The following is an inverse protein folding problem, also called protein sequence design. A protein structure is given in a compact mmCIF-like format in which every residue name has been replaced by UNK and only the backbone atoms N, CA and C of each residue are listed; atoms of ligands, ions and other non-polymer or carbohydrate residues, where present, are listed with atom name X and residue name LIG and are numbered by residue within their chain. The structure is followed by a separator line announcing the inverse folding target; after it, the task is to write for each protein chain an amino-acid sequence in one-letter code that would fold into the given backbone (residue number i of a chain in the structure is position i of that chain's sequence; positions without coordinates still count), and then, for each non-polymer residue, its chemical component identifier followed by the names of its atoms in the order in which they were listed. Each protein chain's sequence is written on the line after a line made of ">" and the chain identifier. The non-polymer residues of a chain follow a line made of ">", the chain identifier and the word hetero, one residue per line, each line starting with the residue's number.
data_IF_766909705879
#
_entry.id   IF_766909705879
#
_cell.length_a   1.000
_cell.length_b   1.000
_cell.length_c   1.000
_cell.angle_alpha   90.00
_cell.angle_beta   90.00
_cell.angle_gamma   90.00
#
_symmetry.space_group_name_H-M   'P 1'
#
loop_
_entity.id
_entity.type
_entity.pdbx_description
1 polymer ?
#
# COMPACT_ATOMS: atom_id res chain seq x y z
N UNK A 1 7.76 17.35 0.28
CA UNK A 1 7.88 17.33 1.58
C UNK A 1 8.35 15.80 2.07
N UNK A 2 9.32 15.57 2.45
CA UNK A 2 9.20 14.37 2.64
C UNK A 2 9.30 14.05 4.30
N UNK A 3 8.26 12.84 4.60
CA UNK A 3 8.21 12.22 5.88
C UNK A 3 9.16 11.21 6.14
N UNK A 4 9.93 11.54 7.20
CA UNK A 4 10.87 10.50 7.33
C UNK A 4 9.56 9.95 9.04
N UNK A 5 9.58 9.08 8.89
CA UNK A 5 9.07 8.55 10.28
C UNK A 5 10.16 8.06 11.39
N UNK A 6 10.92 9.33 11.88
CA UNK A 6 11.38 9.34 13.04
C UNK A 6 10.93 8.11 14.44
N UNK A 7 11.96 7.73 14.74
CA UNK A 7 12.16 6.73 15.82
C UNK A 7 11.04 6.28 16.37
N UNK A 8 10.53 4.69 16.60
CA UNK A 8 10.22 4.76 17.97
C UNK A 8 11.48 3.98 18.63
N UNK A 9 11.41 3.78 20.00
CA UNK A 9 12.85 3.66 20.57
C UNK A 9 13.37 2.84 20.45
N UNK A 10 12.93 1.92 19.48
CA UNK A 10 13.59 0.29 19.51
C UNK A 10 13.67 -0.08 17.88
N UNK A 11 15.12 0.26 17.27
CA UNK A 11 16.13 0.05 16.11
C UNK A 11 15.09 -0.77 14.93
N UNK A 12 14.77 -0.33 13.83
CA UNK A 12 15.66 -0.69 12.68
C UNK A 12 14.81 0.62 10.97
N UNK A 13 16.04 1.26 10.66
CA UNK A 13 15.71 2.56 9.77
C UNK A 13 14.28 3.10 9.09
N UNK A 14 14.64 4.21 9.90
CA UNK A 14 13.25 5.53 9.33
C UNK A 14 13.42 5.20 7.50
N UNK A 15 11.86 4.80 7.28
CA UNK A 15 11.56 5.07 5.92
C UNK A 15 11.21 5.76 5.55
N UNK A 16 11.72 6.48 4.36
CA UNK A 16 11.45 8.25 3.84
C UNK A 16 10.35 7.86 2.65
N UNK A 17 8.95 7.97 2.68
CA UNK A 17 7.79 8.15 2.18
C UNK A 17 7.79 9.46 1.70
N UNK A 18 8.09 9.70 -0.12
CA UNK A 18 7.93 10.81 -1.04
C UNK A 18 6.35 10.85 -1.30
N UNK A 19 5.57 11.31 -1.26
CA UNK A 19 4.12 11.72 -1.28
C UNK A 19 3.19 12.66 -0.97
N UNK A 20 1.64 12.75 -1.44
CA UNK A 20 0.43 13.71 -0.95
C UNK A 20 0.66 13.42 0.75
N UNK A 21 1.15 13.82 2.08
CA UNK A 21 1.00 13.38 3.18
C UNK A 21 -0.11 12.20 3.43
N UNK A 22 1.39 11.85 4.51
CA UNK A 22 1.02 10.42 5.40
C UNK A 22 -0.44 10.90 6.45
N UNK A 23 -1.12 10.05 6.61
CA UNK A 23 -2.39 10.18 7.59
C UNK A 23 -1.56 9.83 8.98
N UNK A 24 -1.09 8.25 8.90
CA UNK A 24 -1.00 7.52 10.09
C UNK A 24 -0.04 6.24 9.39
N UNK A 25 0.94 6.27 10.38
CA UNK A 25 1.87 4.80 10.74
C UNK A 25 1.30 4.31 11.83
N UNK A 26 0.97 2.45 11.63
CA UNK A 26 0.91 1.50 12.91
C UNK A 26 1.74 0.56 12.66
N UNK A 27 2.33 0.33 13.45
CA UNK A 27 3.52 -0.84 13.71
C UNK A 27 2.81 -2.07 14.91
N UNK A 28 2.82 -2.89 14.65
CA UNK A 28 2.53 -4.18 15.38
C UNK A 28 3.03 -4.46 16.75
N UNK A 29 3.12 -5.50 17.73
CA UNK A 29 4.32 -6.08 18.05
C UNK A 29 5.92 -6.27 17.69
N UNK A 30 6.96 -6.32 18.51
CA UNK A 30 8.31 -6.03 17.73
C UNK A 30 8.22 -7.52 16.56
N UNK A 31 9.23 -7.05 15.79
CA UNK A 31 8.95 -7.74 14.21
C UNK A 31 7.68 -7.90 13.55
N UNK A 32 7.05 -7.17 14.23
CA UNK A 32 5.90 -7.00 12.67
C UNK A 32 5.53 -5.84 11.97
N UNK A 33 5.14 -6.04 11.03
CA UNK A 33 5.12 -5.16 9.95
C UNK A 33 4.54 -3.60 10.22
N UNK A 34 5.32 -2.90 9.66
CA UNK A 34 4.96 -1.23 9.26
C UNK A 34 3.60 -0.83 8.35
N UNK A 35 2.61 -0.20 8.98
CA UNK A 35 1.94 0.36 8.03
C UNK A 35 1.20 1.83 7.41
N UNK A 36 1.61 2.27 6.62
CA UNK A 36 1.45 3.85 6.15
C UNK A 36 0.31 3.74 5.29
N UNK A 37 -0.51 4.95 5.72
CA UNK A 37 -1.82 4.89 5.24
C UNK A 37 -1.65 6.58 4.68
N UNK A 38 -2.08 6.97 3.51
CA UNK A 38 -2.34 8.11 2.73
C UNK A 38 -3.63 8.83 3.42
N UNK A 39 -3.30 10.37 2.80
CA UNK A 39 -4.62 11.29 3.39
C UNK A 39 -5.48 11.21 2.26
N UNK A 40 -5.42 11.28 1.22
CA UNK A 40 -6.40 11.60 0.46
C UNK A 40 -7.16 10.27 0.15
N UNK A 41 -8.49 9.90 0.30
CA UNK A 41 -9.01 8.88 0.03
C UNK A 41 -9.74 9.18 -1.37
N UNK A 42 -10.18 8.18 -1.63
CA UNK A 42 -11.69 8.04 -3.01
C UNK A 42 -12.88 7.79 -2.04
N UNK A 43 -13.51 8.91 -1.46
CA UNK A 43 -14.86 8.80 -0.96
C UNK A 43 -15.87 8.86 -1.79
N UNK A 44 -15.84 9.60 -3.17
CA UNK A 44 -16.52 9.46 -3.57
C UNK A 44 -16.41 8.74 -5.55
N UNK A 45 -17.81 8.58 -6.34
CA UNK A 45 -17.58 7.98 -7.58
C UNK A 45 -16.78 9.12 -8.24
N UNK A 46 -15.76 8.20 -8.88
CA UNK A 46 -14.55 9.36 -9.90
C UNK A 46 -13.54 8.15 -10.37
N UNK A 47 -12.45 9.07 -10.38
CA UNK A 47 -11.15 8.67 -11.36
C UNK A 47 -9.93 9.06 -10.93
N UNK A 48 -9.24 8.57 -9.46
CA UNK A 48 -8.43 8.35 -8.90
C UNK A 48 -6.94 8.13 -9.27
N UNK A 49 -5.72 8.82 -9.03
CA UNK A 49 -4.31 8.54 -9.38
C UNK A 49 -3.48 8.59 -8.18
N UNK A 50 -2.94 7.80 -7.28
CA UNK A 50 -1.52 7.88 -6.29
C UNK A 50 -0.54 7.00 -7.09
N UNK A 51 1.01 8.16 -6.72
CA UNK A 51 1.86 7.34 -7.30
C UNK A 51 2.65 7.53 -5.92
N UNK A 52 3.48 6.18 -5.61
CA UNK A 52 4.07 6.01 -4.44
C UNK A 52 5.77 5.81 -4.56
N UNK A 53 6.80 6.56 -4.17
CA UNK A 53 8.12 6.16 -4.61
C UNK A 53 8.58 5.22 -3.28
N UNK A 54 9.29 4.26 -3.45
CA UNK A 54 9.83 3.44 -2.45
C UNK A 54 11.37 3.97 -2.53
N UNK A 55 11.95 5.40 -1.88
CA UNK A 55 13.20 5.70 -2.03
C UNK A 55 14.33 5.02 -0.80
N UNK A 56 13.75 4.43 -0.24
CA UNK A 56 14.81 3.76 1.03
C UNK A 56 13.57 2.60 1.86
N UNK A 57 14.53 1.24 1.21
CA UNK A 57 13.83 0.25 1.77
C UNK A 57 14.57 -0.89 1.95
N UNK A 58 14.47 -1.81 3.18
CA UNK A 58 15.25 -2.72 3.85
C UNK A 58 15.66 -3.84 2.77
N UNK A 59 16.65 -4.20 2.72
CA UNK A 59 17.62 -4.83 1.37
C UNK A 59 16.69 -6.62 1.54
N UNK A 60 16.42 -7.23 2.77
CA UNK A 60 15.28 -8.14 2.65
C UNK A 60 13.99 -8.09 3.33
N UNK A 61 13.64 -6.45 2.99
CA UNK A 61 12.48 -5.69 3.40
C UNK A 61 11.32 -6.52 2.17
N UNK A 62 10.12 -6.93 3.11
CA UNK A 62 8.86 -7.30 1.88
C UNK A 62 8.10 -5.78 1.78
N UNK A 63 7.72 -5.47 0.66
CA UNK A 63 6.74 -4.39 0.58
C UNK A 63 5.35 -4.63 -0.05
N UNK A 64 4.17 -4.62 0.19
CA UNK A 64 3.26 -4.23 -0.49
C UNK A 64 2.65 -2.97 -0.55
N UNK A 65 1.70 -2.36 -1.61
CA UNK A 65 1.32 -1.44 -1.15
C UNK A 65 -0.03 -1.65 -2.53
N UNK A 66 -1.05 -0.82 -2.11
CA UNK A 66 -2.45 -0.89 -2.34
C UNK A 66 -3.95 -0.24 -1.74
N UNK A 67 -4.65 -0.51 -1.71
CA UNK A 67 -6.01 0.21 -1.21
C UNK A 67 -6.77 -0.34 0.22
N UNK A 68 -6.92 0.21 1.00
CA UNK A 68 -7.64 -0.21 2.52
C UNK A 68 -8.65 0.77 2.67
N UNK A 69 -9.41 0.58 3.74
CA UNK A 69 -10.42 1.23 4.32
C UNK A 69 -9.83 1.76 5.85
N UNK A 70 -10.21 2.70 6.27
CA UNK A 70 -9.76 3.08 8.05
C UNK A 70 -10.20 2.03 8.78
N UNK A 71 -11.14 1.24 8.74
CA UNK A 71 -11.57 0.54 9.65
C UNK A 71 -10.77 -0.93 9.50
N UNK A 72 -10.35 -1.55 8.46
CA UNK A 72 -9.55 -2.22 8.09
C UNK A 72 -7.89 -1.97 8.22
N UNK A 73 -7.05 -0.38 8.46
CA UNK A 73 -5.47 -0.02 8.82
C UNK A 73 -5.47 -0.41 9.63
N UNK A 74 -5.29 -1.23 10.78
CA UNK A 74 -4.97 -2.33 11.54
C UNK A 74 -3.02 -2.41 11.70
N UNK A 75 -2.19 -2.34 12.77
CA UNK A 75 -1.30 -2.65 12.98
C UNK A 75 -1.08 -4.16 12.96
N UNK A 76 0.77 -4.39 12.60
CA UNK A 76 1.19 -5.74 12.29
C UNK A 76 0.55 -6.81 11.14
N UNK A 77 0.00 -7.77 11.60
CA UNK A 77 -0.56 -8.94 10.61
C UNK A 77 -2.08 -8.74 10.22
N UNK A 78 -2.62 -7.51 11.26
CA UNK A 78 -4.01 -7.65 11.09
C UNK A 78 -4.38 -6.72 9.76
N UNK A 79 -3.83 -5.98 9.06
CA UNK A 79 -3.83 -5.10 8.10
C UNK A 79 -4.41 -5.64 7.12
N UNK A 80 -5.91 -5.29 6.71
CA UNK A 80 -7.10 -6.34 5.24
C UNK A 80 -7.05 -4.82 4.34
N UNK A 81 -6.59 -5.13 3.19
CA UNK A 81 -5.75 -4.15 2.06
C UNK A 81 -5.76 -5.00 0.46
N UNK A 82 -6.43 -4.46 -0.50
CA UNK A 82 -5.80 -5.07 -1.59
C UNK A 82 -4.71 -4.40 -2.12
N UNK A 83 -3.65 -5.30 -1.99
CA UNK A 83 -2.43 -5.28 -2.22
C UNK A 83 -1.82 -5.79 -3.44
N UNK A 84 -0.50 -5.35 -3.50
CA UNK A 84 0.96 -5.86 -4.80
C UNK A 84 1.81 -5.71 -3.99
N UNK A 85 1.97 -7.10 -4.29
CA UNK A 85 3.65 -7.27 -3.96
C UNK A 85 4.62 -8.06 -4.84
N UNK A 86 4.67 -7.77 -6.08
CA UNK A 86 4.62 -8.84 -7.09
C UNK A 86 3.76 -9.59 -7.17
N UNK A 87 2.35 -10.03 -5.84
CA UNK A 87 1.29 -10.79 -6.04
C UNK A 87 0.51 -10.01 -5.60
N UNK A 88 -1.00 -10.45 -6.13
CA UNK A 88 -2.19 -9.75 -5.63
C UNK A 88 -2.74 -10.50 -4.28
N UNK A 89 -3.00 -9.83 -2.59
CA UNK A 89 -3.37 -9.94 -2.38
C UNK A 89 -4.60 -9.36 -1.51
N UNK A 90 -5.36 -9.90 -0.29
CA UNK A 90 -6.09 -9.34 0.38
C UNK A 90 -5.81 -9.03 1.74
N UNK A 91 -4.02 -9.04 2.44
CA UNK A 91 -3.73 -8.61 3.37
C UNK A 91 -4.06 -10.23 4.21
N UNK A 92 -4.40 -11.39 3.66
CA UNK A 92 -5.04 -12.64 4.60
C UNK A 92 -3.99 -14.03 3.58
N UNK A 93 -4.49 -13.80 2.21
CA UNK A 93 -4.16 -14.63 0.97
C UNK A 93 -3.59 -14.22 -0.18
N UNK A 94 -2.50 -14.85 -0.58
CA UNK A 94 -2.27 -14.37 -2.13
C UNK A 94 -3.59 -14.70 -3.10
N UNK A 95 -3.98 -13.95 -3.68
CA UNK A 95 -5.23 -14.24 -4.66
C UNK A 95 -4.54 -14.46 -5.95
N UNK A 96 -3.53 -13.82 -6.37
CA UNK A 96 -3.06 -14.10 -7.76
C UNK A 96 -1.28 -14.10 -7.77
N UNK A 97 -0.67 -14.98 -7.94
CA UNK A 97 0.69 -15.25 -8.12
C UNK A 97 1.06 -14.94 -9.15
N UNK A 98 2.58 -13.77 -9.01
CA UNK A 98 3.44 -13.74 -10.39
C UNK A 98 2.27 -12.12 -10.84
N UNK A 99 1.95 -11.64 -10.31
CA UNK A 99 1.00 -10.04 -11.46
C UNK A 99 2.27 -9.22 -11.43
N UNK A 100 3.09 -9.35 -11.05
CA UNK A 100 4.43 -8.30 -11.41
C UNK A 100 5.74 -8.53 -10.59
N UNK A 101 6.98 -7.41 -11.11
CA UNK A 101 7.40 -7.81 -10.41
C UNK A 101 7.62 -6.96 -8.83
N UNK A 102 8.65 -7.94 -8.00
CA UNK A 102 8.47 -7.27 -6.35
C UNK A 102 9.12 -5.57 -6.29
N UNK A 103 8.29 -4.85 -5.70
CA UNK A 103 8.82 -3.39 -5.20
C UNK A 103 10.89 -3.33 -4.45
N UNK A 104 11.06 -2.74 -5.31
CA UNK A 104 12.39 -2.55 -4.28
C UNK A 104 12.95 -1.07 -4.24
N UNK A 105 13.68 -0.87 -4.05
CA UNK A 105 14.42 0.87 -3.51
C UNK A 105 14.41 1.33 -5.04
N UNK A 106 13.87 2.39 -5.01
CA UNK A 106 13.94 3.47 -6.09
C UNK A 106 12.57 3.18 -7.35
N UNK A 107 11.35 2.23 -7.19
CA UNK A 107 10.81 1.81 -7.86
C UNK A 107 9.58 2.91 -7.30
N UNK A 108 8.60 2.97 -8.24
CA UNK A 108 7.38 3.61 -8.16
C UNK A 108 6.58 2.87 -8.57
N UNK A 109 5.18 3.05 -8.04
CA UNK A 109 4.29 2.64 -7.48
C UNK A 109 3.12 3.20 -8.43
N UNK A 110 2.50 3.22 -9.11
CA UNK A 110 1.11 4.07 -9.43
C UNK A 110 -0.21 2.94 -9.41
N UNK A 111 -1.03 3.53 -8.66
CA UNK A 111 -2.87 3.02 -8.47
C UNK A 111 -3.76 3.94 -9.55
N UNK A 112 -4.25 3.43 -10.30
CA UNK A 112 -5.25 4.21 -10.86
C UNK A 112 -6.40 3.38 -10.36
N UNK A 113 -7.83 3.83 -9.98
CA UNK A 113 -8.60 3.71 -9.56
C UNK A 113 -9.52 4.34 -9.79
N UNK A 114 -10.24 3.30 -10.98
CA UNK A 114 -11.99 4.15 -11.49
C UNK A 114 -12.92 3.13 -10.41
N UNK A 115 -13.27 4.29 -9.12
CA UNK A 115 -14.56 3.94 -8.67
C UNK A 115 -15.93 4.76 -8.94
N UNK A 116 -16.57 3.76 -8.94
CA UNK A 116 -18.52 4.01 -9.33
C UNK A 116 -19.34 3.91 -8.09
N UNK A 117 -20.78 4.09 -8.45
CA UNK A 117 -21.42 3.33 -7.64
C UNK A 117 -21.62 1.82 -7.18
N UNK A 118 -21.40 1.06 -8.60
CA UNK A 118 -21.86 -0.34 -8.77
C UNK A 118 -20.82 -1.08 -8.88
N UNK A 119 -19.28 -0.58 -8.92
CA UNK A 119 -18.05 -1.39 -9.06
C UNK A 119 -17.07 -0.34 -9.25
N UNK A 120 -15.92 -1.19 -8.19
CA UNK A 120 -14.36 -0.23 -8.70
C UNK A 120 -13.60 -1.52 -8.60
N UNK A 121 -12.65 -0.44 -9.79
CA UNK A 121 -11.52 -0.85 -10.79
C UNK A 121 -10.28 -0.36 -10.57
N UNK A 122 -9.27 -1.22 -9.90
CA UNK A 122 -7.66 -1.01 -9.81
C UNK A 122 -7.03 -1.26 -10.52
N UNK A 123 -6.21 -0.53 -11.25
CA UNK A 123 -5.16 -0.87 -12.26
C UNK A 123 -3.73 0.38 -11.53
N UNK A 124 -2.89 -1.30 -12.04
CA UNK A 124 -1.33 -0.39 -11.39
C UNK A 124 0.04 -0.69 -12.46
N UNK A 125 0.69 0.27 -12.14
CA UNK A 125 1.88 0.72 -12.87
C UNK A 125 3.31 0.34 -11.82
N UNK A 126 4.04 0.02 -12.98
CA UNK A 126 4.89 -0.06 -12.28
C UNK A 126 6.59 0.63 -12.90
N UNK A 127 7.46 1.45 -12.20
CA UNK A 127 8.11 2.32 -12.96
C UNK A 127 7.45 2.94 -14.48
N UNK A 128 5.94 3.04 -13.98
CA UNK A 128 5.41 3.93 -15.37
C UNK A 128 4.97 2.67 -16.31
N UNK A 129 5.27 1.64 -15.84
CA UNK A 129 4.29 0.43 -16.78
C UNK A 129 3.28 -0.25 -16.44
N UNK A 130 2.71 -0.57 -17.46
CA UNK A 130 1.12 -0.65 -16.82
C UNK A 130 0.93 -2.41 -16.45
N UNK A 131 0.99 -2.52 -15.50
CA UNK A 131 0.70 -3.98 -14.90
C UNK A 131 -0.82 -4.94 -15.61
N UNK A 132 -2.15 -3.58 -15.67
CA UNK A 132 -3.17 -4.31 -15.75
C UNK A 132 -4.11 -3.94 -14.89
N UNK A 133 -5.34 -4.29 -14.80
CA UNK A 133 -6.67 -4.85 -13.79
C UNK A 133 -5.84 -5.72 -12.70
N UNK A 134 -6.06 -4.83 -11.65
CA UNK A 134 -5.23 -5.87 -10.32
C UNK A 134 -6.47 -6.05 -9.72
N UNK A 135 -7.82 -5.26 -9.17
CA UNK A 135 -8.87 -5.63 -8.79
C UNK A 135 -10.44 -5.06 -9.37
N UNK A 136 -11.12 -5.93 -9.51
CA UNK A 136 -12.68 -5.49 -9.79
C UNK A 136 -13.33 -6.06 -8.95
N UNK A 137 -14.13 -5.15 -8.28
CA UNK A 137 -14.99 -5.67 -6.78
C UNK A 137 -16.24 -4.82 -7.55
N UNK A 138 -17.65 -5.63 -7.31
CA UNK A 138 -18.69 -5.43 -7.51
C UNK A 138 -19.36 -5.29 -6.17
N UNK A 139 -20.33 -3.84 -5.93
CA UNK A 139 -21.28 -3.19 -4.78
C UNK A 139 -21.56 -4.71 -3.79
N UNK A 140 -21.76 -4.42 -2.70
CA UNK A 140 -21.12 -3.74 -1.98
C UNK A 140 -19.65 -3.70 -1.53
N UNK A 141 -19.10 -2.20 -1.54
CA UNK A 141 -17.45 -2.27 -0.97
C UNK A 141 -18.29 -0.82 -0.25
N UNK A 142 -16.70 -0.77 0.63
CA UNK A 142 -16.76 0.04 1.63
C UNK A 142 -15.92 1.43 1.45
N UNK A 143 -16.44 2.50 1.55
CA UNK A 143 -15.93 3.97 0.97
C UNK A 143 -15.70 4.45 2.65
N UNK A 144 -14.25 5.65 2.57
CA UNK A 144 -13.31 5.64 1.75
C UNK A 144 -12.58 4.51 1.58
N UNK A 145 -12.00 4.53 0.51
CA UNK A 145 -10.67 3.86 0.13
C UNK A 145 -9.24 4.52 0.23
N UNK A 146 -8.19 4.14 0.71
CA UNK A 146 -6.96 5.06 1.23
C UNK A 146 -5.61 3.96 0.31
N UNK A 147 -4.70 4.89 -0.09
CA UNK A 147 -4.09 4.08 0.05
C UNK A 147 -3.10 3.82 0.68
N UNK A 148 -2.83 2.51 1.33
CA UNK A 148 -1.69 2.08 1.80
C UNK A 148 -0.30 1.24 1.48
N UNK A 149 0.32 1.13 2.64
CA UNK A 149 1.59 0.19 2.01
C UNK A 149 1.68 -0.76 3.62
N UNK A 150 2.44 -1.86 2.87
CA UNK A 150 2.69 -2.65 4.33
C UNK A 150 4.12 -3.07 4.11
N UNK A 151 4.89 -2.86 5.24
CA UNK A 151 6.03 -3.14 5.34
C UNK A 151 7.03 -4.06 6.35
N UNK A 152 7.23 -5.21 5.87
CA UNK A 152 7.93 -5.91 6.68
C UNK A 152 9.77 -5.93 6.31
N UNK A 153 10.19 -5.07 8.02
CA UNK A 153 11.41 -5.41 7.72
C UNK A 153 12.18 -6.22 8.64
N UNK A 154 12.88 -6.99 8.50
CA UNK A 154 13.88 -7.82 9.17
C UNK A 154 14.87 -7.05 9.73
N UNK A 155 14.68 -7.60 10.95
CA UNK A 155 15.70 -7.13 11.63
C UNK A 155 17.14 -7.76 11.26
N UNK A 156 18.55 -7.06 11.45
CA UNK A 156 19.58 -7.28 11.48
C UNK A 156 19.83 -7.73 12.95
#
# INVERSE_FOLDING_TARGET
>A
MSWIIEESDNASSAINIQGNSVTSCKEGDYGSPIHVLWNEPAEKSGLYYWQIEFSQLDEYGIVSVGLTTQNDFKGGYDLKAMQYNANLTNGIYALVGTFGSSIKQGDTIGILLNLTDSEMKMYLFHNGQPLGLAFHVQAPFTKPLFPASHQLLWKR
#
